data_IF_100124634688
#
_entry.id   IF_100124634688
#
_cell.length_a   1.000
_cell.length_b   1.000
_cell.length_c   1.000
_cell.angle_alpha   90.00
_cell.angle_beta   90.00
_cell.angle_gamma   90.00
#
_symmetry.space_group_name_H-M   'P 1'
#
loop_
_entity.id
_entity.type
_entity.pdbx_description
1 polymer ?
#
# COMPACT_ATOMS: atom_id res chain seq x y z
N UNK A 1 19.71 -11.72 79.08
CA UNK A 1 18.53 -11.99 77.90
C UNK A 1 19.17 -11.71 77.00
N UNK A 2 18.27 -12.70 75.84
CA UNK A 2 19.43 -12.80 74.16
C UNK A 2 18.75 -12.20 73.76
N UNK A 3 19.32 -11.96 71.86
CA UNK A 3 18.67 -10.96 71.43
C UNK A 3 17.63 -11.79 70.37
N UNK A 4 16.63 -11.04 70.19
CA UNK A 4 15.88 -11.87 69.17
C UNK A 4 16.32 -11.69 67.80
N UNK A 5 16.79 -12.54 66.75
CA UNK A 5 17.19 -13.01 65.28
C UNK A 5 15.85 -12.43 64.52
N UNK A 6 15.71 -11.17 63.84
CA UNK A 6 14.73 -11.30 62.58
C UNK A 6 15.24 -12.08 61.51
N UNK A 7 15.01 -13.63 61.43
CA UNK A 7 15.36 -14.44 60.58
C UNK A 7 14.20 -15.04 59.85
N UNK A 8 13.14 -13.99 59.35
CA UNK A 8 11.98 -14.41 58.78
C UNK A 8 11.68 -13.23 57.49
N UNK A 9 12.15 -12.50 57.34
CA UNK A 9 11.79 -11.30 55.67
C UNK A 9 12.66 -11.31 54.68
N UNK A 10 14.34 -12.49 54.82
CA UNK A 10 14.32 -13.04 53.38
C UNK A 10 14.08 -13.95 52.68
N UNK A 11 13.16 -14.89 53.62
CA UNK A 11 12.92 -16.01 52.69
C UNK A 11 11.76 -15.32 51.48
N UNK A 12 10.74 -14.35 52.16
CA UNK A 12 9.31 -13.79 51.46
C UNK A 12 9.56 -12.95 50.47
N UNK A 13 10.64 -12.14 50.69
CA UNK A 13 11.19 -11.35 49.56
C UNK A 13 11.39 -12.15 48.27
N UNK A 14 11.79 -12.92 48.57
CA UNK A 14 12.83 -14.28 47.60
C UNK A 14 11.31 -14.38 46.46
N UNK A 15 10.76 -15.06 46.70
CA UNK A 15 9.62 -15.44 46.96
C UNK A 15 8.99 -14.62 45.35
N UNK A 16 8.55 -13.51 46.11
CA UNK A 16 8.04 -11.89 45.46
C UNK A 16 8.81 -12.12 44.13
N UNK A 17 9.77 -11.84 44.35
CA UNK A 17 11.34 -11.34 43.16
C UNK A 17 11.26 -12.70 42.30
N UNK A 18 11.22 -13.80 42.63
CA UNK A 18 10.49 -14.98 41.43
C UNK A 18 9.19 -14.96 41.33
N UNK A 19 7.92 -14.80 41.49
CA UNK A 19 6.67 -14.32 40.75
C UNK A 19 6.51 -12.81 39.90
N UNK A 20 7.28 -11.67 40.36
CA UNK A 20 7.67 -10.78 40.06
C UNK A 20 8.11 -10.99 38.29
N UNK A 21 9.30 -12.06 38.12
CA UNK A 21 10.50 -12.36 37.10
C UNK A 21 9.43 -13.36 36.14
N UNK A 22 8.43 -14.09 36.43
CA UNK A 22 7.72 -14.62 35.85
C UNK A 22 6.55 -13.96 35.21
N UNK A 23 6.06 -12.94 35.98
CA UNK A 23 5.16 -12.39 35.41
C UNK A 23 5.70 -11.22 33.80
N UNK A 24 6.87 -11.09 34.59
CA UNK A 24 7.62 -10.36 33.37
C UNK A 24 8.48 -11.13 32.25
N UNK A 25 8.58 -12.14 32.37
CA UNK A 25 8.56 -13.35 31.47
C UNK A 25 7.41 -13.59 30.70
N UNK A 26 6.48 -13.75 30.87
CA UNK A 26 5.15 -13.85 30.75
C UNK A 26 4.34 -12.34 29.86
N UNK A 27 4.35 -11.81 30.62
CA UNK A 27 4.06 -10.37 30.05
C UNK A 27 4.92 -9.16 29.18
N UNK A 28 6.10 -10.12 29.15
CA UNK A 28 6.96 -9.11 28.19
C UNK A 28 6.66 -9.67 26.72
N UNK A 29 6.29 -9.23 26.01
CA UNK A 29 5.81 -9.16 24.41
C UNK A 29 6.84 -9.40 24.03
N UNK A 30 6.89 -10.65 23.64
CA UNK A 30 7.58 -11.27 22.05
C UNK A 30 7.13 -10.27 20.65
N UNK A 31 7.97 -8.97 20.91
CA UNK A 31 8.01 -8.45 19.38
C UNK A 31 8.48 -9.97 18.55
N UNK A 32 7.53 -10.16 17.18
CA UNK A 32 8.18 -11.37 16.75
C UNK A 32 9.42 -10.58 16.38
N UNK A 33 10.62 -11.80 16.59
CA UNK A 33 11.87 -11.34 16.02
C UNK A 33 11.82 -11.14 14.33
N UNK A 34 12.53 -10.50 14.01
CA UNK A 34 13.06 -9.71 13.02
C UNK A 34 12.82 -11.24 12.26
N UNK A 35 12.04 -11.96 11.10
CA UNK A 35 12.43 -13.12 10.59
C UNK A 35 13.84 -12.24 9.48
N UNK A 36 14.55 -13.46 9.84
CA UNK A 36 16.13 -13.31 8.71
C UNK A 36 15.43 -14.29 7.96
N UNK A 37 15.55 -13.79 6.59
CA UNK A 37 15.74 -14.87 5.64
C UNK A 37 17.20 -14.73 5.19
N UNK A 38 17.29 -16.04 5.70
CA UNK A 38 18.72 -16.58 5.02
C UNK A 38 18.72 -16.48 3.43
N UNK A 39 19.82 -16.14 3.76
CA UNK A 39 20.67 -15.78 1.80
C UNK A 39 20.47 -17.15 1.04
N UNK A 40 19.76 -16.91 0.05
CA UNK A 40 19.65 -17.75 -1.00
C UNK A 40 20.02 -17.47 -2.06
N UNK A 41 21.69 -17.30 -2.17
CA UNK A 41 22.44 -16.97 -3.27
C UNK A 41 22.60 -15.24 -3.99
N UNK A 42 23.06 -14.98 -4.04
CA UNK A 42 24.04 -13.70 -4.71
C UNK A 42 23.49 -13.58 -6.36
N UNK A 43 21.99 -13.73 -6.04
CA UNK A 43 21.40 -12.99 -7.75
C UNK A 43 20.52 -11.97 -7.02
N UNK A 44 21.27 -10.55 -7.48
CA UNK A 44 20.56 -9.43 -7.35
C UNK A 44 19.27 -9.06 -7.86
N UNK A 45 18.17 -10.14 -8.10
CA UNK A 45 17.23 -9.74 -8.82
C UNK A 45 15.93 -9.65 -8.06
N UNK A 46 15.64 -9.86 -6.58
CA UNK A 46 14.43 -9.93 -6.47
C UNK A 46 14.36 -9.03 -5.06
N UNK A 47 13.90 -7.94 -4.50
CA UNK A 47 13.99 -7.43 -3.44
C UNK A 47 12.49 -7.28 -2.43
N UNK A 48 12.86 -7.67 -1.27
CA UNK A 48 12.06 -7.99 -0.54
C UNK A 48 11.29 -7.15 0.42
N UNK A 49 10.31 -6.18 0.78
CA UNK A 49 10.26 -5.19 1.32
C UNK A 49 9.33 -5.35 2.39
N UNK A 50 9.18 -6.13 3.34
CA UNK A 50 8.49 -5.99 4.80
C UNK A 50 7.49 -4.30 5.03
N UNK A 51 5.87 -4.57 4.81
CA UNK A 51 5.50 -3.52 4.86
C UNK A 51 4.86 -3.00 6.38
N UNK A 52 5.56 -2.48 6.96
CA UNK A 52 4.81 -2.53 8.65
C UNK A 52 4.02 -1.82 8.68
N UNK A 53 2.74 -2.57 9.91
CA UNK A 53 1.56 -2.28 10.21
C UNK A 53 1.35 -1.13 10.66
N UNK A 54 2.59 -0.52 11.07
CA UNK A 54 2.54 1.17 11.90
C UNK A 54 2.92 2.03 10.95
N UNK A 55 3.18 1.68 9.92
CA UNK A 55 3.39 2.34 8.87
C UNK A 55 1.88 3.42 8.04
N UNK A 56 1.34 4.51 9.07
CA UNK A 56 0.28 5.60 9.11
C UNK A 56 0.02 6.33 7.88
N UNK A 57 0.42 5.93 7.04
CA UNK A 57 0.72 6.55 5.66
C UNK A 57 0.46 5.74 4.82
N UNK A 58 0.27 4.12 4.29
CA UNK A 58 0.18 3.64 3.39
C UNK A 58 -1.40 2.99 3.41
N UNK A 59 -2.67 4.02 3.16
CA UNK A 59 -3.95 3.49 2.66
C UNK A 59 -4.00 2.78 1.67
N UNK A 60 -3.33 0.94 1.72
CA UNK A 60 -3.77 0.08 0.81
C UNK A 60 -5.44 -0.23 0.61
N UNK A 61 -6.26 -0.05 -0.44
CA UNK A 61 -7.69 0.01 -0.54
C UNK A 61 -7.97 -1.04 -0.98
N UNK A 62 -8.98 -1.74 -1.54
CA UNK A 62 -9.67 -3.12 -1.88
C UNK A 62 -9.50 -2.67 -4.02
N UNK A 63 -8.79 -1.47 -3.97
CA UNK A 63 -8.32 -1.62 -5.13
C UNK A 63 -6.76 -1.73 -6.03
N UNK A 64 -5.82 -2.26 -4.38
CA UNK A 64 -4.38 -2.35 -4.15
C UNK A 64 -3.74 -1.33 -4.52
N UNK A 65 -4.79 0.48 -4.53
CA UNK A 65 -3.90 1.28 -4.66
C UNK A 65 -3.06 2.09 -2.89
N UNK A 66 -2.18 2.54 -3.09
CA UNK A 66 -1.05 2.85 -2.29
C UNK A 66 -1.51 4.37 -2.04
N UNK A 67 -2.33 4.61 -1.36
CA UNK A 67 -1.92 6.15 -1.05
C UNK A 67 -0.83 6.41 0.13
N UNK A 68 -0.09 6.73 -0.92
CA UNK A 68 1.23 7.37 0.07
C UNK A 68 1.31 8.78 -0.21
N UNK A 69 1.83 9.49 0.95
CA UNK A 69 1.84 10.73 1.22
C UNK A 69 2.99 10.91 0.16
N UNK A 70 3.23 11.40 -0.46
CA UNK A 70 4.59 11.78 -1.35
C UNK A 70 4.74 13.14 -1.04
N UNK A 71 5.88 13.45 -0.64
CA UNK A 71 6.47 14.49 -0.96
C UNK A 71 7.14 15.45 -2.03
N UNK A 72 6.12 15.69 -2.45
CA UNK A 72 6.06 16.79 -3.88
C UNK A 72 5.11 17.55 -4.19
N UNK A 73 5.68 18.57 -5.03
CA UNK A 73 4.70 20.06 -4.92
C UNK A 73 3.66 19.38 -6.02
N UNK A 74 3.92 18.39 -6.85
CA UNK A 74 2.93 18.05 -8.01
C UNK A 74 2.21 16.09 -7.81
N UNK A 75 1.31 15.97 -7.71
CA UNK A 75 1.27 14.35 -7.19
C UNK A 75 0.37 14.23 -8.77
N UNK A 76 0.32 13.40 -9.56
CA UNK A 76 -0.79 12.91 -10.52
C UNK A 76 -0.72 11.73 -10.72
N UNK A 77 -1.75 10.43 -10.60
CA UNK A 77 -1.78 9.25 -10.83
C UNK A 77 -2.90 8.62 -11.50
N UNK A 78 -2.55 7.96 -12.23
CA UNK A 78 -3.56 7.57 -13.17
C UNK A 78 -3.27 5.83 -13.11
N UNK A 79 -4.46 5.22 -12.69
CA UNK A 79 -4.47 3.73 -12.24
C UNK A 79 -5.32 2.96 -13.02
N UNK A 80 -5.30 2.07 -13.41
CA UNK A 80 -6.26 0.88 -14.32
C UNK A 80 -6.22 -0.23 -13.16
N UNK A 81 -7.28 -0.73 -12.84
CA UNK A 81 -7.43 -2.09 -11.44
C UNK A 81 -8.38 -2.78 -12.29
N UNK A 82 -7.81 -4.34 -12.08
CA UNK A 82 -8.72 -5.32 -12.16
C UNK A 82 -8.48 -5.68 -10.95
N UNK A 83 -9.79 -6.65 -10.56
CA UNK A 83 -10.04 -7.12 -9.63
C UNK A 83 -10.52 -8.29 -10.00
N UNK A 84 -10.47 -9.58 -9.58
CA UNK A 84 -10.89 -11.07 -9.75
C UNK A 84 -11.03 -11.56 -8.75
N UNK A 85 -12.36 -11.53 -8.34
CA UNK A 85 -13.00 -12.39 -7.41
C UNK A 85 -13.83 -13.58 -7.47
N UNK A 86 -13.05 -14.70 -7.47
CA UNK A 86 -13.58 -15.75 -7.51
C UNK A 86 -14.12 -16.23 -9.38
N UNK A 87 -15.08 -16.47 -9.55
CA UNK A 87 -15.56 -16.16 -11.03
C UNK A 87 -15.77 -14.62 -11.26
N UNK A 88 -15.88 -13.49 -10.59
CA UNK A 88 -16.35 -12.44 -10.92
C UNK A 88 -15.06 -11.50 -11.43
N UNK A 89 -14.62 -11.04 -12.87
CA UNK A 89 -13.88 -10.36 -12.84
C UNK A 89 -14.44 -8.09 -12.93
N UNK A 90 -14.34 -7.51 -12.45
CA UNK A 90 -14.49 -6.03 -12.90
C UNK A 90 -13.09 -5.25 -13.31
N UNK A 91 -13.43 -4.31 -13.84
CA UNK A 91 -12.15 -3.46 -14.54
C UNK A 91 -12.73 -2.60 -13.99
N UNK A 92 -11.58 -1.13 -13.42
CA UNK A 92 -12.27 -0.06 -13.20
C UNK A 92 -10.27 0.80 -13.66
N UNK A 93 -10.92 2.66 -13.54
CA UNK A 93 -9.62 3.43 -13.59
C UNK A 93 -9.81 4.22 -12.45
N UNK A 94 -8.99 4.75 -12.35
CA UNK A 94 -8.91 5.84 -11.39
C UNK A 94 -7.84 7.08 -11.48
N UNK A 95 -8.31 8.06 -11.83
CA UNK A 95 -7.48 9.50 -11.89
C UNK A 95 -7.75 10.42 -10.98
N UNK A 96 -6.54 10.84 -9.90
CA UNK A 96 -6.18 12.26 -9.34
C UNK A 96 -5.35 12.91 -9.73
N UNK A 97 -4.79 13.97 -8.81
CA UNK A 97 -3.78 14.94 -9.22
C UNK A 97 -4.19 15.77 -7.86
N UNK A 98 -2.82 16.05 -6.96
CA UNK A 98 -3.29 17.05 -5.90
C UNK A 98 -1.78 17.81 -6.58
N UNK A 99 -2.45 19.37 -5.71
CA UNK A 99 -1.50 20.18 -5.71
C UNK A 99 -0.71 20.71 -4.80
N UNK A 100 0.53 20.07 -3.90
CA UNK A 100 0.66 20.98 -2.79
C UNK A 100 1.40 21.92 -2.44
N UNK A 101 1.30 22.96 -1.62
CA UNK A 101 1.66 23.98 -1.40
C UNK A 101 2.76 23.97 -0.32
N UNK A 102 3.87 23.85 -1.03
CA UNK A 102 5.39 23.14 0.03
C UNK A 102 6.08 24.55 1.03
N UNK A 103 5.11 25.26 0.90
CA UNK A 103 5.41 26.66 2.05
C UNK A 103 4.20 26.18 3.00
N UNK A 104 2.94 25.24 2.61
CA UNK A 104 2.35 25.75 3.89
C UNK A 104 2.74 24.02 4.50
N UNK A 105 3.64 23.83 5.45
CA UNK A 105 3.52 22.55 5.96
C UNK A 105 2.15 21.93 7.09
N UNK A 106 1.77 20.91 7.00
CA UNK A 106 0.89 20.74 7.99
C UNK A 106 1.85 19.56 9.37
N UNK A 107 1.72 19.88 10.35
CA UNK A 107 1.78 19.11 11.22
C UNK A 107 1.07 18.14 12.20
N UNK A 108 1.31 17.00 12.88
CA UNK A 108 0.38 16.44 14.01
C UNK A 108 1.04 17.44 15.42
N UNK A 109 -0.03 17.17 16.37
CA UNK A 109 0.22 18.06 17.63
C UNK A 109 1.75 17.66 18.31
N UNK A 110 1.91 16.67 17.65
CA UNK A 110 3.64 15.99 18.96
C UNK A 110 5.13 16.73 17.15
N UNK A 111 4.63 17.47 16.34
CA UNK A 111 6.00 18.02 15.27
C UNK A 111 6.01 17.17 14.20
N UNK A 112 4.96 16.03 14.18
CA UNK A 112 5.21 14.93 13.17
C UNK A 112 5.10 15.54 12.09
N UNK A 113 5.88 15.48 10.73
CA UNK A 113 4.99 16.27 9.30
C UNK A 113 4.33 15.26 8.71
N UNK A 114 2.61 15.57 8.76
CA UNK A 114 1.65 14.95 7.92
C UNK A 114 1.36 15.17 6.75
N UNK A 115 1.78 16.67 6.24
CA UNK A 115 1.69 17.00 4.80
C UNK A 115 1.97 18.20 4.46
N UNK A 116 1.37 18.60 3.17
CA UNK A 116 1.31 19.95 3.01
C UNK A 116 0.09 20.41 2.91
N UNK A 117 -0.39 21.85 3.32
CA UNK A 117 -1.68 22.32 2.46
C UNK A 117 -2.32 22.27 1.17
N UNK A 118 -2.78 22.17 0.21
CA UNK A 118 -2.94 21.92 -1.28
C UNK A 118 -3.63 23.25 -2.20
N UNK A 119 -3.00 23.81 -3.11
CA UNK A 119 -3.08 24.70 -3.70
C UNK A 119 -4.03 24.00 -4.43
N UNK A 120 -5.60 25.35 -5.08
CA UNK A 120 -6.60 25.25 -5.88
C UNK A 120 -6.06 25.01 -7.20
N UNK A 121 -6.10 24.48 -8.36
CA UNK A 121 -6.31 24.61 -10.14
C UNK A 121 -7.92 25.42 -10.17
N UNK A 122 -8.16 26.24 -11.15
CA UNK A 122 -9.33 26.37 -11.89
C UNK A 122 -10.02 24.94 -12.30
N UNK A 123 -8.96 24.39 -13.64
CA UNK A 123 -10.03 22.96 -13.41
C UNK A 123 -8.59 22.22 -13.75
N UNK A 124 -9.02 21.06 -13.50
CA UNK A 124 -7.98 19.43 -13.79
C UNK A 124 -9.21 18.96 -15.14
N UNK A 125 -8.10 18.28 -16.14
CA UNK A 125 -8.81 17.32 -16.88
C UNK A 125 -8.05 15.95 -17.04
N UNK A 126 -8.31 15.10 -17.06
CA UNK A 126 -7.79 13.71 -17.70
C UNK A 126 -8.52 13.17 -19.05
N UNK A 127 -7.96 13.40 -20.00
CA UNK A 127 -8.66 13.36 -21.70
C UNK A 127 -9.22 14.48 -21.54
N UNK A 128 -10.53 14.63 -21.86
CA UNK A 128 -11.56 15.39 -21.94
C UNK A 128 -12.35 15.64 -21.04
N UNK A 129 -11.83 14.85 -19.84
CA UNK A 129 -12.91 14.67 -18.69
C UNK A 129 -12.69 15.74 -17.31
N UNK A 130 -13.38 16.92 -17.32
CA UNK A 130 -12.82 17.48 -16.03
C UNK A 130 -13.17 16.90 -14.98
N UNK A 131 -12.45 16.39 -13.95
CA UNK A 131 -12.18 16.05 -12.47
C UNK A 131 -12.90 16.78 -11.55
N UNK A 132 -13.68 15.95 -10.51
CA UNK A 132 -14.25 16.61 -9.33
C UNK A 132 -13.08 17.08 -8.51
N UNK A 133 -13.49 17.93 -7.85
CA UNK A 133 -12.84 18.43 -6.70
C UNK A 133 -13.85 17.58 -5.44
N UNK A 134 -12.85 17.15 -4.75
CA UNK A 134 -12.90 16.27 -3.49
C UNK A 134 -12.17 16.77 -2.08
N UNK A 135 -12.78 16.49 -1.26
CA UNK A 135 -11.76 16.92 0.04
C UNK A 135 -10.37 15.85 0.17
N UNK A 136 -9.11 16.38 0.07
CA UNK A 136 -8.16 15.99 0.43
C UNK A 136 -7.79 15.76 2.26
N UNK A 137 -8.52 14.57 2.59
CA UNK A 137 -8.09 14.29 4.13
C UNK A 137 -6.92 13.32 4.30
N UNK A 138 -6.35 13.38 5.18
CA UNK A 138 -5.21 12.62 6.16
C UNK A 138 -5.54 11.92 7.42
N UNK A 139 -5.65 10.80 7.27
CA UNK A 139 -5.42 9.96 8.75
C UNK A 139 -4.72 9.76 9.42
N UNK A 140 -4.57 9.89 10.47
CA UNK A 140 -3.09 9.82 11.69
C UNK A 140 -3.45 9.13 12.77
N UNK A 141 -2.69 8.18 13.61
CA UNK A 141 -3.03 8.10 14.99
C UNK A 141 -2.17 9.22 15.81
N UNK A 142 -2.49 9.34 16.90
CA UNK A 142 -2.16 9.70 18.13
C UNK A 142 -2.65 8.85 19.67
N UNK A 143 -1.70 8.27 20.22
CA UNK A 143 -1.88 7.14 20.87
C UNK A 143 -2.62 5.54 20.13
N UNK A 144 -4.11 5.39 21.11
CA UNK A 144 -4.65 4.91 20.96
C UNK A 144 -6.28 5.26 19.79
N UNK A 145 -5.69 6.61 19.51
CA UNK A 145 -7.01 7.23 18.63
C UNK A 145 -6.80 8.26 16.97
N UNK A 146 -7.64 7.57 16.27
CA UNK A 146 -7.45 7.84 14.44
C UNK A 146 -8.09 9.45 14.45
N UNK A 147 -7.21 10.43 14.27
CA UNK A 147 -7.30 11.74 13.98
C UNK A 147 -7.70 12.07 12.35
N UNK A 148 -8.25 12.84 11.85
CA UNK A 148 -8.52 13.08 10.53
C UNK A 148 -7.74 14.93 10.12
N UNK A 149 -7.31 14.88 9.33
CA UNK A 149 -7.11 16.69 9.07
C UNK A 149 -7.24 16.96 7.17
N UNK A 150 -7.70 18.20 7.35
CA UNK A 150 -7.99 18.21 5.95
C UNK A 150 -6.61 19.14 5.94
N UNK A 151 -5.84 18.64 4.62
CA UNK A 151 -4.90 19.39 3.63
C UNK A 151 -5.37 20.43 2.81
N UNK A 152 -6.72 19.94 2.17
CA UNK A 152 -7.45 21.06 1.50
C UNK A 152 -8.55 20.43 0.17
N UNK A 153 -7.76 20.34 -0.95
CA UNK A 153 -8.81 20.03 -2.07
C UNK A 153 -7.67 18.69 -3.06
N UNK A 154 -8.22 17.78 -3.38
CA UNK A 154 -7.79 17.12 -4.76
C UNK A 154 -8.68 16.78 -5.79
N UNK A 155 -8.31 16.61 -6.47
CA UNK A 155 -9.32 16.67 -7.95
C UNK A 155 -9.01 14.75 -8.60
N UNK A 156 -10.34 14.14 -8.69
CA UNK A 156 -10.56 13.14 -8.86
C UNK A 156 -11.69 12.87 -9.86
N UNK A 157 -11.46 11.86 -10.87
CA UNK A 157 -11.92 11.18 -11.80
C UNK A 157 -11.93 9.67 -11.55
N UNK A 158 -12.92 9.48 -12.17
CA UNK A 158 -12.94 7.31 -12.20
C UNK A 158 -13.60 7.24 -13.47
N UNK A 159 -13.13 6.28 -14.26
CA UNK A 159 -13.83 5.54 -15.40
C UNK A 159 -15.02 5.11 -15.28
N UNK A 160 -16.22 4.86 -14.37
CA UNK A 160 -17.18 4.80 -14.03
C UNK A 160 -18.39 6.15 -14.33
N UNK A 161 -17.12 7.67 -13.74
CA UNK A 161 -18.05 8.89 -13.98
C UNK A 161 -17.90 9.06 -15.10
N UNK A 162 -16.64 9.06 -16.13
CA UNK A 162 -16.44 9.26 -17.33
C UNK A 162 -16.94 8.59 -18.24
N UNK A 163 -17.52 7.04 -18.25
CA UNK A 163 -18.49 6.05 -18.78
C UNK A 163 -19.64 6.56 -18.56
N UNK A 164 -20.32 7.09 -17.37
CA UNK A 164 -21.95 8.03 -17.37
C UNK A 164 -21.76 8.89 -18.70
N UNK A 165 -20.88 9.53 -18.87
CA UNK A 165 -20.75 11.04 -20.02
C UNK A 165 -20.57 10.26 -21.22
N UNK A 166 -20.26 8.74 -21.23
CA UNK A 166 -19.70 8.97 -22.67
C UNK A 166 -18.61 9.06 -22.94
N UNK A 167 -17.71 9.16 -22.51
CA UNK A 167 -15.97 9.85 -22.73
C UNK A 167 -15.38 8.42 -22.27
N UNK A 168 -15.57 7.32 -21.66
CA UNK A 168 -14.21 6.16 -21.51
C UNK A 168 -14.95 5.10 -20.89
N UNK A 169 -14.76 4.12 -21.52
CA UNK A 169 -15.47 2.74 -20.95
C UNK A 169 -15.04 2.24 -20.35
N UNK A 170 -13.51 2.06 -21.16
CA UNK A 170 -12.17 1.42 -20.05
C UNK A 170 -11.39 1.76 -20.26
N UNK A 171 -10.33 2.12 -18.49
CA UNK A 171 -9.08 2.37 -18.59
C UNK A 171 -7.88 2.13 -20.26
N UNK A 172 -7.47 3.14 -20.62
CA UNK A 172 -6.20 2.83 -21.99
C UNK A 172 -4.67 2.76 -21.71
N UNK A 173 -4.84 0.89 -21.55
CA UNK A 173 -3.66 0.43 -21.54
C UNK A 173 -3.05 0.10 -22.56
N UNK A 174 -1.37 0.41 -22.37
CA UNK A 174 -0.60 0.41 -23.75
C UNK A 174 -0.65 2.00 -24.77
N UNK A 175 -1.24 2.88 -23.54
CA UNK A 175 -1.61 4.24 -24.45
C UNK A 175 -0.86 5.53 -23.73
N UNK A 176 -1.63 6.32 -23.66
CA UNK A 176 -1.60 7.58 -22.75
C UNK A 176 -2.90 8.29 -22.84
N UNK A 177 -2.56 8.95 -21.74
CA UNK A 177 -3.78 9.65 -20.79
C UNK A 177 -3.29 11.08 -21.03
N UNK A 178 -4.13 12.05 -21.77
CA UNK A 178 -3.68 13.83 -21.88
C UNK A 178 -4.12 14.40 -20.29
N UNK A 179 -3.25 14.41 -19.97
CA UNK A 179 -3.30 15.81 -18.56
C UNK A 179 -3.03 17.06 -18.53
N UNK A 180 -4.54 17.77 -18.36
CA UNK A 180 -4.45 19.22 -18.40
C UNK A 180 -4.31 19.53 -16.83
N UNK A 181 -3.88 20.82 -16.41
CA UNK A 181 -4.29 21.68 -15.50
C UNK A 181 -4.45 23.49 -15.69
N UNK A 182 -5.28 23.53 -15.55
CA UNK A 182 -5.88 25.22 -15.75
C UNK A 182 -5.61 25.88 -14.64
N UNK A 183 -4.59 26.89 -14.80
CA UNK A 183 -4.15 27.99 -13.94
C UNK A 183 -5.11 29.39 -13.62
N UNK A 184 -5.30 29.83 -12.55
CA UNK A 184 -5.73 31.57 -12.65
C UNK A 184 -5.43 32.18 -14.08
N UNK A 185 -6.02 33.33 -14.31
CA UNK A 185 -5.95 34.34 -15.54
C UNK A 185 -4.50 34.75 -16.02
N UNK A 186 -3.38 34.54 -15.15
CA UNK A 186 -2.22 34.88 -15.56
C UNK A 186 -0.80 33.86 -15.33
N UNK A 187 -1.47 32.36 -14.80
CA UNK A 187 -0.41 31.05 -15.00
C UNK A 187 -0.29 30.30 -15.95
N UNK A 188 0.74 30.65 -16.64
CA UNK A 188 0.76 29.25 -17.49
C UNK A 188 -0.18 27.68 -17.43
N UNK A 189 -0.89 27.03 -18.08
CA UNK A 189 -1.54 25.89 -17.89
C UNK A 189 -0.06 24.72 -17.61
N UNK A 190 -0.31 23.43 -17.28
CA UNK A 190 0.07 22.60 -17.62
C UNK A 190 -0.41 21.28 -17.90
N UNK A 191 -0.73 21.18 -19.33
CA UNK A 191 -0.41 20.32 -20.63
C UNK A 191 0.94 18.99 -20.46
N UNK A 192 0.69 17.81 -20.24
CA UNK A 192 1.63 16.86 -20.96
C UNK A 192 0.94 15.46 -21.26
N UNK A 193 1.17 14.13 -21.70
CA UNK A 193 0.57 13.04 -21.92
C UNK A 193 1.29 12.11 -20.96
N UNK A 194 0.32 11.22 -20.18
CA UNK A 194 0.64 10.28 -19.18
C UNK A 194 0.90 8.70 -19.76
N UNK A 195 2.05 8.07 -20.69
CA UNK A 195 2.03 6.82 -20.96
C UNK A 195 1.55 6.35 -19.61
N UNK A 196 0.51 4.76 -20.35
CA UNK A 196 0.21 3.96 -19.23
C UNK A 196 0.50 2.48 -19.85
N UNK A 197 1.15 1.89 -18.99
CA UNK A 197 1.39 0.45 -19.33
C UNK A 197 0.76 -0.38 -19.70
N UNK A 198 1.33 -1.95 -19.90
CA UNK A 198 0.33 -2.86 -20.56
C UNK A 198 -0.81 -3.50 -19.39
N UNK A 199 -1.53 -3.85 -19.93
CA UNK A 199 -2.68 -3.84 -18.56
C UNK A 199 -1.79 -5.50 -17.95
N UNK A 200 -1.57 -5.87 -17.37
CA UNK A 200 -1.07 -6.56 -16.25
C UNK A 200 -2.54 -7.76 -15.88
N UNK A 201 -2.04 -8.81 -16.27
CA UNK A 201 -3.06 -10.53 -16.16
C UNK A 201 -2.69 -11.14 -15.44
N UNK A 202 -2.88 -11.59 -14.05
CA UNK A 202 -2.57 -12.41 -13.33
C UNK A 202 -3.09 -13.90 -12.70
N UNK A 203 -2.35 -15.15 -12.49
CA UNK A 203 -2.89 -16.25 -11.76
C UNK A 203 -1.93 -16.55 -10.28
N UNK A 204 -2.75 -16.67 -9.57
CA UNK A 204 -2.34 -17.95 -8.46
C UNK A 204 -3.08 -19.04 -8.40
N UNK A 205 -1.96 -20.05 -7.86
CA UNK A 205 -2.34 -21.85 -7.69
C UNK A 205 -1.21 -21.81 -6.50
N UNK A 206 -2.62 -22.56 -5.42
CA UNK A 206 -1.66 -23.22 -4.53
C UNK A 206 -1.25 -24.35 -5.15
N UNK A 207 0.12 -25.22 -4.79
CA UNK A 207 0.66 -26.03 -5.48
C UNK A 207 1.47 -26.80 -3.91
N UNK A 208 1.31 -27.91 -4.26
CA UNK A 208 1.34 -28.82 -3.09
C UNK A 208 0.70 -29.34 -2.21
N UNK A 209 1.28 -29.97 -0.57
CA UNK A 209 0.70 -30.70 -0.27
C UNK A 209 0.74 -29.72 1.81
N UNK A 210 -0.09 -29.38 2.36
CA UNK A 210 -0.04 -28.65 3.63
C UNK A 210 0.61 -29.23 4.65
N UNK A 211 0.03 -31.15 4.68
CA UNK A 211 0.57 -31.65 5.47
C UNK A 211 2.38 -32.27 5.67
N UNK A 212 2.86 -31.82 3.89
CA UNK A 212 3.86 -32.55 3.66
C UNK A 212 5.02 -31.08 3.92
N UNK A 213 4.06 -30.11 4.04
CA UNK A 213 4.94 -28.61 4.17
C UNK A 213 5.63 -28.27 2.54
N UNK A 214 5.25 -28.86 2.00
CA UNK A 214 6.27 -28.50 0.38
C UNK A 214 4.99 -27.64 -0.33
N UNK A 215 3.84 -27.21 0.23
CA UNK A 215 2.76 -26.54 -0.45
C UNK A 215 3.88 -24.67 -0.72
N UNK A 216 3.40 -24.13 -1.61
CA UNK A 216 3.81 -22.89 -2.16
C UNK A 216 2.65 -21.78 -3.23
N UNK A 217 2.65 -21.00 -3.25
CA UNK A 217 1.78 -20.18 -4.16
C UNK A 217 2.73 -20.31 -5.64
N UNK A 218 2.03 -20.73 -6.82
CA UNK A 218 2.67 -20.71 -7.89
C UNK A 218 1.85 -19.44 -8.42
N UNK A 219 2.80 -18.01 -8.76
CA UNK A 219 2.29 -16.79 -9.28
C UNK A 219 2.62 -16.87 -10.43
N UNK A 220 2.08 -16.25 -11.32
CA UNK A 220 1.90 -16.51 -12.96
C UNK A 220 1.54 -15.04 -13.67
N UNK A 221 1.52 -14.07 -14.70
CA UNK A 221 1.42 -12.97 -15.08
C UNK A 221 1.93 -13.05 -16.42
N UNK A 222 1.11 -12.09 -17.31
CA UNK A 222 1.67 -11.69 -18.83
C UNK A 222 2.74 -11.03 -18.54
N UNK A 223 4.35 -11.54 -18.83
CA UNK A 223 5.28 -10.47 -19.20
C UNK A 223 5.36 -9.46 -20.13
N UNK A 224 6.30 -8.61 -19.76
CA UNK A 224 6.29 -7.85 -20.75
C UNK A 224 8.14 -7.68 -21.19
N UNK A 225 8.87 -8.55 -20.26
CA UNK A 225 10.08 -8.70 -20.15
C UNK A 225 11.26 -7.61 -20.23
N UNK A 226 10.58 -6.57 -19.65
CA UNK A 226 11.46 -5.55 -19.70
C UNK A 226 10.83 -4.37 -18.48
N UNK A 227 10.95 -3.97 -17.85
CA UNK A 227 10.91 -3.66 -16.46
C UNK A 227 10.78 -3.76 -14.47
N UNK A 228 10.15 -3.77 -14.42
CA UNK A 228 9.89 -4.34 -12.82
C UNK A 228 8.29 -4.29 -12.76
N UNK A 229 7.95 -5.27 -11.81
CA UNK A 229 6.65 -5.99 -11.59
C UNK A 229 6.51 -5.99 -9.91
N UNK A 230 5.89 -5.16 -9.58
CA UNK A 230 5.37 -5.26 -7.81
C UNK A 230 3.97 -6.63 -7.96
N UNK A 231 4.80 -7.47 -6.52
CA UNK A 231 3.35 -8.16 -6.26
C UNK A 231 3.86 -7.87 -4.12
N UNK A 232 2.48 -7.37 -4.18
CA UNK A 232 1.69 -7.03 -3.31
C UNK A 232 1.21 -8.60 -2.66
N UNK A 233 1.41 -8.68 -0.99
CA UNK A 233 0.52 -9.46 -0.48
C UNK A 233 -0.72 -9.15 0.58
N UNK A 234 -1.43 -8.71 0.87
CA UNK A 234 -2.13 -8.26 1.60
C UNK A 234 -3.17 -9.30 2.36
N UNK A 235 -4.07 -9.35 3.43
CA UNK A 235 -4.60 -9.87 4.45
C UNK A 235 -5.71 -8.93 4.30
N UNK A 236 -6.86 -9.43 4.15
CA UNK A 236 -8.58 -8.94 4.66
C UNK A 236 -8.54 -9.62 5.71
N UNK A 237 -9.02 -8.89 7.26
CA UNK A 237 -9.15 -9.32 8.19
C UNK A 237 -10.87 -9.23 8.30
N UNK A 238 -11.84 -10.11 9.65
CA UNK A 238 -13.14 -10.30 10.16
C UNK A 238 -13.85 -9.03 9.39
N UNK A 239 -13.40 -7.96 9.73
CA UNK A 239 -13.83 -6.59 9.69
C UNK A 239 -14.00 -6.26 7.79
N UNK A 240 -12.82 -6.63 7.38
CA UNK A 240 -13.02 -6.32 5.63
C UNK A 240 -11.94 -5.30 5.31
N UNK A 241 -11.22 -4.99 6.71
CA UNK A 241 -9.87 -4.22 6.19
C UNK A 241 -8.53 -5.01 5.93
N UNK A 242 -8.34 -4.07 4.78
CA UNK A 242 -7.18 -4.64 3.95
C UNK A 242 -6.03 -4.21 4.52
N UNK A 243 -4.72 -5.53 5.11
CA UNK A 243 -3.75 -5.32 5.82
C UNK A 243 -2.93 -5.50 4.55
N UNK A 244 -1.81 -4.74 4.29
CA UNK A 244 -0.54 -5.11 3.76
C UNK A 244 0.35 -5.49 4.13
N UNK A 245 1.14 -6.80 3.47
CA UNK A 245 2.13 -7.62 4.73
C UNK A 245 3.17 -7.42 3.94
N UNK A 246 3.27 -7.92 2.54
CA UNK A 246 4.85 -8.01 2.25
C UNK A 246 4.64 -7.59 0.77
N UNK A 247 5.71 -6.76 0.36
CA UNK A 247 5.58 -6.53 -1.37
C UNK A 247 7.34 -6.81 -1.52
N UNK A 248 6.99 -7.57 -2.78
CA UNK A 248 7.91 -8.20 -3.59
C UNK A 248 8.06 -7.63 -5.20
N UNK A 249 9.32 -6.97 -5.36
CA UNK A 249 9.68 -6.54 -6.47
C UNK A 249 10.78 -7.29 -7.00
N UNK A 250 10.41 -7.57 -8.12
CA UNK A 250 11.27 -8.32 -9.33
C UNK A 250 11.59 -7.92 -10.94
N UNK A 251 12.23 -8.37 -11.64
CA UNK A 251 11.94 -8.27 -12.88
C UNK A 251 10.60 -8.59 -13.77
N UNK A 252 10.33 -7.92 -14.53
CA UNK A 252 8.38 -8.65 -15.30
C UNK A 252 8.86 -10.01 -16.34
N UNK A 253 9.25 -10.76 -15.84
CA UNK A 253 9.48 -12.21 -16.05
C UNK A 253 7.88 -13.26 -16.36
N UNK A 254 6.85 -12.90 -15.45
CA UNK A 254 5.89 -13.38 -15.84
C UNK A 254 5.79 -14.70 -14.71
N UNK A 255 6.66 -15.21 -13.44
CA UNK A 255 6.88 -15.96 -13.16
C UNK A 255 7.18 -15.95 -11.62
N UNK A 256 6.61 -16.42 -10.20
CA UNK A 256 7.13 -16.59 -9.18
C UNK A 256 6.50 -17.35 -8.41
N UNK A 257 7.09 -18.42 -7.58
CA UNK A 257 6.96 -19.06 -6.36
C UNK A 257 7.32 -18.27 -4.94
N UNK A 258 6.13 -18.36 -4.48
CA UNK A 258 6.45 -17.99 -2.57
C UNK A 258 6.39 -19.19 -1.60
N UNK A 259 6.65 -19.73 -1.63
CA UNK A 259 6.99 -20.72 0.03
C UNK A 259 5.76 -19.94 0.60
N UNK A 260 4.32 -21.09 1.27
CA UNK A 260 3.42 -20.98 2.23
C UNK A 260 4.35 -20.54 3.41
N UNK A 261 5.53 -21.23 3.81
CA UNK A 261 6.22 -20.75 4.86
C UNK A 261 6.16 -19.59 4.95
N UNK A 262 6.48 -18.56 4.21
CA UNK A 262 6.35 -17.38 4.36
C UNK A 262 5.01 -16.73 4.79
N UNK A 263 4.27 -17.53 4.88
CA UNK A 263 3.05 -16.72 5.42
C UNK A 263 2.50 -17.34 6.57
N UNK A 264 3.38 -18.28 7.09
CA UNK A 264 2.88 -19.39 8.28
C UNK A 264 2.50 -17.75 9.87
N UNK A 265 3.26 -17.13 9.48
CA UNK A 265 2.77 -15.82 10.69
C UNK A 265 1.51 -15.16 10.15
N UNK A 266 1.44 -15.27 9.08
CA UNK A 266 0.35 -14.18 8.80
C UNK A 266 -0.81 -14.83 8.30
N UNK A 267 -1.62 -15.91 8.08
CA UNK A 267 -2.58 -16.50 8.14
C UNK A 267 -2.94 -16.84 9.23
N UNK A 268 -3.52 -16.16 10.12
CA UNK A 268 -3.81 -16.25 11.32
C UNK A 268 -5.62 -16.78 11.26
N UNK A 269 -6.29 -17.15 12.40
CA UNK A 269 -7.60 -17.51 12.22
C UNK A 269 -8.25 -16.31 12.04
N UNK A 270 -7.84 -14.55 12.46
CA UNK A 270 -8.40 -14.03 11.94
C UNK A 270 -8.62 -12.87 10.27
N UNK A 271 -7.97 -13.81 10.01
CA UNK A 271 -8.09 -13.40 8.27
C UNK A 271 -8.76 -14.17 7.17
N UNK A 272 -9.89 -13.53 6.71
CA UNK A 272 -10.44 -14.42 5.80
C UNK A 272 -9.59 -14.90 4.54
N UNK A 273 -9.35 -13.91 3.96
CA UNK A 273 -8.94 -14.16 2.60
C UNK A 273 -7.01 -13.25 2.18
N UNK A 274 -6.29 -13.15 1.56
CA UNK A 274 -5.36 -12.75 1.14
C UNK A 274 -5.87 -12.50 -0.21
N UNK A 275 -5.06 -11.22 -0.31
CA UNK A 275 -5.32 -10.46 -1.43
C UNK A 275 -3.74 -10.71 -2.24
N UNK A 276 -3.44 -11.05 -3.41
CA UNK A 276 -2.29 -10.91 -4.42
C UNK A 276 -2.93 -9.66 -5.66
N UNK A 277 -1.93 -9.02 -5.45
CA UNK A 277 -2.42 -7.88 -6.17
C UNK A 277 -0.56 -7.47 -6.80
N UNK A 278 -0.89 -7.59 -8.38
CA UNK A 278 0.02 -7.74 -9.44
C UNK A 278 0.10 -6.16 -9.88
N UNK A 279 1.44 -5.48 -9.72
CA UNK A 279 1.31 -4.04 -10.29
C UNK A 279 2.51 -3.81 -11.31
N UNK A 280 2.33 -3.58 -12.40
CA UNK A 280 2.89 -2.73 -13.38
C UNK A 280 3.42 -1.11 -13.61
N UNK A 281 4.13 -0.19 -13.28
CA UNK A 281 4.05 0.43 -13.52
C UNK A 281 4.72 1.70 -14.24
N UNK A 282 4.81 2.45 -14.63
CA UNK A 282 5.47 3.38 -15.26
C UNK A 282 5.77 4.97 -14.42
N UNK A 283 6.65 5.21 -13.77
CA UNK A 283 7.12 6.08 -12.38
C UNK A 283 7.90 7.63 -13.33
N UNK A 284 7.65 8.41 -12.53
CA UNK A 284 9.09 9.91 -12.86
C UNK A 284 8.61 10.41 -14.52
N UNK A 285 7.27 9.95 -14.91
CA UNK A 285 6.71 10.28 -16.38
C UNK A 285 7.38 11.78 -16.20
N UNK A 286 7.59 12.44 -17.18
CA UNK A 286 7.86 14.25 -17.71
C UNK A 286 8.57 14.94 -16.33
N UNK A 287 9.51 15.29 -16.02
CA UNK A 287 10.30 16.12 -15.26
C UNK A 287 9.39 17.43 -15.65
N UNK A 288 8.44 17.91 -15.99
CA UNK A 288 8.22 19.06 -16.56
C UNK A 288 7.71 19.91 -15.58
N UNK A 289 7.70 19.64 -14.06
CA UNK A 289 7.86 20.64 -12.87
C UNK A 289 9.18 19.62 -12.19
N UNK A 290 10.42 20.16 -11.88
CA UNK A 290 11.30 19.53 -10.92
C UNK A 290 10.97 19.10 -9.58
N UNK A 291 9.79 19.20 -8.77
CA UNK A 291 9.03 18.22 -7.75
C UNK A 291 7.71 17.81 -8.17
N UNK A 292 7.88 17.33 -9.29
CA UNK A 292 6.34 16.56 -9.56
C UNK A 292 6.82 15.03 -9.23
N UNK A 293 5.45 14.50 -8.96
CA UNK A 293 5.62 13.02 -9.02
C UNK A 293 4.23 12.12 -9.90
N UNK A 294 4.57 11.80 -11.08
CA UNK A 294 3.33 11.57 -11.73
C UNK A 294 3.93 9.96 -12.28
N UNK A 295 2.62 9.30 -12.00
CA UNK A 295 2.67 7.76 -11.87
C UNK A 295 1.43 7.08 -13.10
N UNK A 296 1.51 6.25 -13.49
CA UNK A 296 0.67 5.30 -14.14
C UNK A 296 1.16 3.61 -13.59
N UNK A 297 -0.26 3.16 -13.41
CA UNK A 297 0.01 2.11 -12.92
C UNK A 297 -1.12 1.40 -13.59
N UNK A 298 -0.95 -0.07 -13.61
CA UNK A 298 -1.65 -1.44 -13.87
C UNK A 298 -1.84 -2.46 -12.94
N UNK A 299 -2.86 -2.59 -12.12
CA UNK A 299 -2.90 -3.72 -11.01
C UNK A 299 -3.95 -4.45 -11.29
N UNK A 300 -3.79 -5.97 -10.97
CA UNK A 300 -4.54 -7.09 -11.15
C UNK A 300 -4.71 -7.17 -9.64
N UNK A 301 -5.78 -7.13 -8.73
CA UNK A 301 -5.96 -7.81 -7.45
C UNK A 301 -6.75 -9.19 -7.90
N UNK A 302 -6.06 -10.65 -6.68
CA UNK A 302 -6.56 -11.55 -7.35
C UNK A 302 -7.07 -11.99 -5.55
N UNK A 303 -8.19 -12.24 -5.10
CA UNK A 303 -8.66 -12.33 -3.87
C UNK A 303 -8.71 -14.07 -4.06
N UNK A 304 -7.99 -14.57 -3.03
CA UNK A 304 -7.60 -16.10 -2.87
C UNK A 304 -8.50 -16.47 -1.22
N UNK A 305 -9.72 -17.64 -1.03
CA UNK A 305 -10.16 -17.21 0.31
C UNK A 305 -8.90 -18.45 0.85
N UNK A 306 -8.39 -17.73 2.51
CA UNK A 306 -7.60 -18.93 3.34
C UNK A 306 -8.94 -20.08 3.83
N UNK A 307 -8.11 -21.65 3.93
CA UNK A 307 -8.88 -21.98 4.39
C UNK A 307 -9.31 -21.89 5.59
#
# INVERSE_FOLDING_TARGET
MPPRTIKGRSREMKKFTIILLIIVFVYGCGEPLPTELTEVDNSSEIEFEAVPAESANLDYDSTGIVDRNIDKSVVVSVVGVRNTNFRTVQTEGYYYAIFNDKSSPVQAGNGHMLGYKTRQMNAVFFNNFQARKIEHKIKYRVGSVYIDTLLGVKYFASQHMMNMMGRMNRFPYSSKVSFKAMNGHHQQNIEFDIPTPSEITGRVRLIGNREDRDAYFELEWNPEGRGRVEIVFAAINSNGEINPLMRVRGNDNGNMRVPLNVFRNIITEHNRSLVISYIRKIENIDKFIDDSYIVSESIHNIRIDLP
#
